data_IF_117867659149
#
_entry.id   IF_117867659149
#
_cell.length_a   1.000
_cell.length_b   1.000
_cell.length_c   1.000
_cell.angle_alpha   90.00
_cell.angle_beta   90.00
_cell.angle_gamma   90.00
#
_symmetry.space_group_name_H-M   'P 1'
#
loop_
_entity.id
_entity.type
_entity.pdbx_description
1 polymer ?
#
# COMPACT_ATOMS: atom_id res chain seq x y z
N UNK A 1 10.68 -39.55 31.93
CA UNK A 1 10.52 -38.33 30.65
C UNK A 1 9.94 -38.97 30.03
N UNK A 2 8.58 -38.52 30.18
CA UNK A 2 7.21 -39.04 29.03
C UNK A 2 7.27 -38.19 27.88
N UNK A 3 7.44 -39.13 26.73
CA UNK A 3 7.18 -38.44 25.55
C UNK A 3 5.57 -38.23 25.19
N UNK A 4 5.11 -37.13 25.18
CA UNK A 4 3.59 -36.69 24.92
C UNK A 4 3.96 -36.55 23.67
N UNK A 5 2.83 -37.38 22.18
CA UNK A 5 3.22 -37.57 21.43
C UNK A 5 2.12 -36.17 20.81
N UNK A 6 2.31 -35.34 20.10
CA UNK A 6 1.80 -34.05 19.48
C UNK A 6 0.52 -34.76 18.62
N UNK A 7 -0.82 -34.48 19.27
CA UNK A 7 -1.90 -34.66 18.49
C UNK A 7 -2.21 -33.75 17.38
N UNK A 8 -2.06 -32.99 16.04
CA UNK A 8 -2.83 -32.20 15.77
C UNK A 8 -4.55 -32.38 15.29
N UNK A 9 -5.04 -31.79 16.74
CA UNK A 9 -6.54 -31.44 16.44
C UNK A 9 -7.07 -30.67 15.16
N UNK A 10 -7.01 -31.51 14.22
CA UNK A 10 -7.67 -31.36 12.71
C UNK A 10 -9.44 -31.31 13.28
N UNK A 11 -9.92 -30.08 13.81
CA UNK A 11 -11.29 -29.62 14.24
C UNK A 11 -11.38 -29.00 13.10
N UNK A 12 -12.50 -29.79 11.80
CA UNK A 12 -13.18 -29.21 11.14
C UNK A 12 -14.70 -29.01 11.70
N UNK A 13 -15.57 -28.59 11.81
CA UNK A 13 -16.83 -28.19 12.07
C UNK A 13 -17.50 -28.60 11.11
N UNK A 14 -18.25 -29.84 11.22
CA UNK A 14 -19.21 -30.59 9.87
C UNK A 14 -20.39 -29.97 10.64
N UNK A 15 -21.50 -29.48 9.22
CA UNK A 15 -22.51 -28.90 9.66
C UNK A 15 -23.45 -30.39 9.89
N UNK A 16 -24.08 -30.42 11.19
CA UNK A 16 -25.44 -31.24 11.46
C UNK A 16 -26.37 -30.97 10.42
N UNK A 17 -26.28 -31.98 9.52
CA UNK A 17 -28.01 -32.80 9.08
C UNK A 17 -28.49 -33.69 9.05
N UNK A 18 -29.26 -34.13 10.14
CA UNK A 18 -30.28 -35.08 10.70
C UNK A 18 -30.42 -36.28 9.41
N UNK A 19 -30.21 -38.04 9.76
CA UNK A 19 -30.45 -38.79 8.76
C UNK A 19 -29.05 -39.54 9.41
N UNK A 20 -29.02 -40.69 10.01
CA UNK A 20 -28.58 -42.10 10.16
C UNK A 20 -26.99 -41.82 10.98
N UNK A 21 -27.01 -42.49 12.22
CA UNK A 21 -25.72 -43.09 13.02
C UNK A 21 -25.04 -44.00 12.36
N UNK A 22 -24.39 -43.13 11.26
CA UNK A 22 -23.08 -43.98 10.99
C UNK A 22 -21.69 -43.87 12.39
N UNK A 23 -22.11 -44.99 13.06
CA UNK A 23 -20.77 -45.36 14.09
C UNK A 23 -19.23 -44.37 12.91
N UNK A 24 -18.98 -43.35 14.04
CA UNK A 24 -18.00 -43.41 13.87
C UNK A 24 -16.43 -44.56 14.44
N UNK A 25 -15.97 -44.67 13.66
CA UNK A 25 -15.02 -45.92 14.38
C UNK A 25 -14.28 -45.23 15.86
N UNK A 26 -14.46 -45.77 17.02
CA UNK A 26 -13.89 -45.32 18.31
C UNK A 26 -12.78 -45.32 18.53
N UNK A 27 -11.78 -46.34 17.49
CA UNK A 27 -10.08 -46.32 17.69
C UNK A 27 -9.56 -46.27 16.57
N UNK A 28 -8.46 -45.66 16.12
CA UNK A 28 -7.38 -45.63 15.19
C UNK A 28 -6.87 -47.22 15.27
N UNK A 29 -7.31 -48.11 14.26
CA UNK A 29 -6.39 -49.74 14.08
C UNK A 29 -5.47 -49.14 13.37
N UNK A 30 -4.31 -49.84 12.94
CA UNK A 30 -3.35 -49.11 12.88
C UNK A 30 -3.25 -50.60 11.52
N UNK A 31 -3.89 -51.50 11.52
CA UNK A 31 -4.14 -52.86 10.56
C UNK A 31 -5.41 -52.73 9.90
N UNK A 32 -6.62 -52.03 10.50
CA UNK A 32 -7.61 -51.65 9.56
C UNK A 32 -6.99 -50.63 8.84
N UNK A 33 -6.22 -49.66 9.19
CA UNK A 33 -5.76 -48.22 8.32
C UNK A 33 -5.23 -48.80 6.83
N UNK A 34 -4.18 -49.88 7.36
CA UNK A 34 -3.21 -50.83 6.20
C UNK A 34 -4.24 -51.57 5.07
N UNK A 35 -5.48 -51.81 5.62
CA UNK A 35 -6.20 -52.79 4.60
C UNK A 35 -6.99 -52.04 4.07
N UNK A 36 -8.00 -51.08 4.53
CA UNK A 36 -8.78 -50.06 4.38
C UNK A 36 -7.93 -49.56 2.77
N UNK A 37 -6.23 -49.00 3.08
CA UNK A 37 -5.63 -48.49 2.06
C UNK A 37 -5.39 -49.42 1.01
N UNK A 38 -4.50 -50.72 1.20
CA UNK A 38 -4.66 -51.86 0.29
C UNK A 38 -5.65 -51.90 -0.50
N UNK A 39 -6.80 -52.20 0.07
CA UNK A 39 -8.09 -52.31 -0.37
C UNK A 39 -9.01 -51.27 -0.49
N UNK A 40 -9.27 -49.81 -0.99
CA UNK A 40 -9.92 -49.57 -1.27
C UNK A 40 -11.34 -49.36 -1.61
N UNK A 41 -11.67 -50.59 -2.34
CA UNK A 41 -13.25 -51.32 -3.14
C UNK A 41 -13.70 -51.52 -2.12
N UNK A 42 -13.14 -52.26 -0.98
CA UNK A 42 -14.30 -52.54 0.19
C UNK A 42 -14.84 -51.88 1.06
N UNK A 43 -14.16 -50.38 0.99
CA UNK A 43 -15.21 -49.39 1.45
C UNK A 43 -16.67 -49.01 0.62
N UNK A 44 -16.20 -48.72 -1.22
CA UNK A 44 -17.31 -48.85 -1.69
C UNK A 44 -17.95 -50.36 -2.01
N UNK A 45 -17.98 -51.48 -1.59
CA UNK A 45 -18.77 -52.26 -1.85
C UNK A 45 -19.64 -52.09 0.08
N UNK A 46 -18.80 -51.57 0.52
CA UNK A 46 -19.57 -51.94 1.96
C UNK A 46 -21.23 -50.74 2.08
N UNK A 47 -21.14 -49.84 1.25
CA UNK A 47 -22.16 -48.51 0.91
C UNK A 47 -23.47 -49.25 -0.05
N UNK A 48 -24.29 -49.38 1.03
CA UNK A 48 -25.71 -50.02 0.55
C UNK A 48 -26.20 -49.03 -0.65
N UNK A 49 -26.43 -49.69 -1.96
CA UNK A 49 -26.66 -49.07 -3.05
C UNK A 49 -28.19 -48.94 -2.83
N UNK A 50 -28.27 -47.14 -2.09
CA UNK A 50 -30.01 -47.15 -2.14
C UNK A 50 -29.57 -46.07 -3.65
N UNK A 51 -30.71 -46.27 -4.17
CA UNK A 51 -31.70 -45.27 -5.61
C UNK A 51 -30.68 -44.56 -6.51
N UNK A 52 -31.19 -45.41 -7.90
CA UNK A 52 -31.11 -43.88 -8.86
C UNK A 52 -29.70 -43.93 -9.57
N UNK A 53 -29.24 -44.66 -10.02
CA UNK A 53 -28.24 -44.79 -11.40
C UNK A 53 -27.78 -45.73 -12.72
N UNK A 54 -28.60 -45.47 -13.71
CA UNK A 54 -28.78 -46.46 -14.64
C UNK A 54 -26.89 -47.23 -14.73
N UNK A 55 -26.15 -46.51 -14.85
CA UNK A 55 -24.61 -47.20 -15.03
C UNK A 55 -24.64 -48.25 -13.71
N UNK A 56 -24.59 -49.79 -14.78
CA UNK A 56 -24.21 -50.72 -14.34
C UNK A 56 -22.97 -50.75 -13.48
N UNK A 57 -22.46 -50.83 -11.83
CA UNK A 57 -20.91 -50.37 -11.59
C UNK A 57 -20.39 -52.08 -11.87
N UNK A 58 -19.16 -52.06 -12.32
CA UNK A 58 -18.39 -53.05 -12.71
C UNK A 58 -18.42 -54.04 -11.75
N UNK A 59 -18.27 -55.28 -12.37
CA UNK A 59 -18.69 -57.15 -11.44
C UNK A 59 -17.17 -56.74 -10.45
N UNK A 60 -17.34 -55.83 -9.73
CA UNK A 60 -16.19 -56.10 -8.80
C UNK A 60 -16.64 -57.64 -7.96
N UNK A 61 -15.40 -58.64 -8.38
CA UNK A 61 -15.56 -60.25 -7.19
C UNK A 61 -15.66 -59.59 -5.38
N UNK A 62 -17.11 -59.36 -5.19
CA UNK A 62 -16.91 -58.90 -3.71
C UNK A 62 -15.80 -59.93 -2.82
N UNK A 63 -16.39 -61.53 -3.38
CA UNK A 63 -15.97 -62.75 -2.28
C UNK A 63 -14.10 -62.92 -2.19
N UNK A 64 -13.74 -61.82 -3.85
CA UNK A 64 -12.46 -62.55 -3.89
C UNK A 64 -12.24 -61.45 -3.12
N UNK A 65 -12.24 -60.11 -2.82
CA UNK A 65 -11.57 -59.29 -2.22
C UNK A 65 -11.57 -58.97 -0.89
N UNK A 66 -13.03 -59.68 -0.62
CA UNK A 66 -12.73 -59.82 0.97
C UNK A 66 -11.97 -61.15 1.46
N UNK A 67 -12.21 -62.30 0.95
CA UNK A 67 -10.92 -63.26 1.08
C UNK A 67 -9.19 -62.72 1.16
N UNK A 68 -8.98 -61.97 0.42
CA UNK A 68 -7.63 -61.19 -0.05
C UNK A 68 -7.42 -60.31 1.28
N UNK A 69 -8.43 -59.57 1.71
CA UNK A 69 -8.21 -58.59 2.57
C UNK A 69 -8.19 -59.54 4.07
N UNK A 70 -9.09 -60.62 4.17
CA UNK A 70 -8.65 -61.45 5.39
C UNK A 70 -7.41 -61.69 5.18
N UNK A 71 -7.36 -62.82 4.42
CA UNK A 71 -5.59 -62.92 4.57
C UNK A 71 -4.63 -61.72 4.97
N UNK A 72 -4.52 -60.85 4.14
CA UNK A 72 -3.66 -59.75 4.48
C UNK A 72 -3.97 -59.50 6.04
N UNK A 73 -4.92 -58.94 6.52
CA UNK A 73 -5.31 -59.19 7.92
C UNK A 73 -4.54 -60.33 8.72
N UNK A 74 -4.63 -61.24 8.79
CA UNK A 74 -3.86 -62.57 9.10
C UNK A 74 -2.33 -62.23 9.16
N UNK A 75 -1.59 -61.41 8.26
CA UNK A 75 -0.36 -61.30 7.97
C UNK A 75 0.14 -60.13 8.64
N UNK A 76 -0.81 -59.13 9.20
CA UNK A 76 -0.38 -57.95 9.83
C UNK A 76 -0.65 -58.37 11.02
N UNK A 77 -1.18 -59.03 11.34
CA UNK A 77 -1.74 -59.48 13.17
C UNK A 77 -0.49 -60.62 13.54
N UNK A 78 0.10 -61.37 12.22
CA UNK A 78 1.79 -61.88 12.72
C UNK A 78 2.71 -61.03 12.98
N UNK A 79 3.04 -59.71 12.13
CA UNK A 79 4.14 -59.01 11.83
C UNK A 79 4.72 -58.86 13.37
N UNK A 80 5.46 -58.18 13.61
CA UNK A 80 6.22 -57.78 14.62
C UNK A 80 5.84 -56.02 14.94
N UNK A 81 5.77 -55.80 15.96
CA UNK A 81 5.31 -54.53 16.47
C UNK A 81 6.08 -53.11 15.88
N UNK A 82 7.17 -53.61 15.66
CA UNK A 82 8.25 -52.26 15.04
C UNK A 82 8.38 -52.36 13.37
N UNK A 83 8.16 -53.63 12.69
CA UNK A 83 7.95 -53.57 11.05
C UNK A 83 5.90 -53.08 10.87
N UNK A 84 5.44 -53.08 11.65
CA UNK A 84 3.99 -52.81 11.42
C UNK A 84 3.58 -51.26 11.52
N UNK A 85 4.53 -50.61 12.40
CA UNK A 85 5.11 -49.20 12.90
C UNK A 85 5.44 -49.07 12.00
N UNK A 86 6.96 -49.15 11.39
CA UNK A 86 7.48 -48.98 10.00
C UNK A 86 6.84 -48.49 9.35
N UNK A 87 5.54 -49.86 8.54
CA UNK A 87 4.88 -49.94 7.57
C UNK A 87 3.96 -48.56 7.35
N UNK A 88 3.61 -48.48 8.64
CA UNK A 88 2.13 -47.14 9.12
C UNK A 88 2.61 -46.14 8.61
N UNK A 89 3.74 -45.62 9.31
CA UNK A 89 5.15 -44.73 9.14
C UNK A 89 4.86 -44.37 7.51
N UNK A 90 5.24 -45.46 6.83
CA UNK A 90 5.56 -45.22 5.41
C UNK A 90 4.30 -44.94 4.63
N UNK A 91 2.98 -45.84 4.80
CA UNK A 91 2.03 -45.61 4.28
C UNK A 91 1.32 -44.43 4.90
N UNK A 92 1.56 -43.65 5.73
CA UNK A 92 0.81 -42.22 6.04
C UNK A 92 1.82 -41.07 5.34
N UNK A 93 2.98 -41.65 5.21
CA UNK A 93 3.98 -40.62 4.34
C UNK A 93 3.39 -40.60 3.02
N UNK A 94 3.32 -41.67 2.54
CA UNK A 94 2.66 -41.63 1.19
C UNK A 94 1.30 -41.20 0.99
N UNK A 95 -0.04 -41.57 1.97
CA UNK A 95 -1.05 -40.20 1.87
C UNK A 95 -0.92 -39.36 2.09
N UNK A 96 -0.31 -39.02 2.98
CA UNK A 96 0.38 -37.56 2.72
C UNK A 96 1.20 -36.36 1.32
N UNK A 97 1.83 -37.68 1.10
CA UNK A 97 2.80 -36.84 -0.63
C UNK A 97 1.42 -37.07 -1.32
N UNK A 98 0.71 -38.20 -1.62
CA UNK A 98 -0.93 -38.05 -2.47
C UNK A 98 -1.63 -36.80 -2.01
N UNK A 99 -1.95 -36.45 -1.42
CA UNK A 99 -2.73 -35.36 -0.60
C UNK A 99 -2.11 -34.13 -1.22
N UNK A 100 -1.30 -34.21 -0.66
CA UNK A 100 -0.19 -32.66 -1.40
C UNK A 100 -0.09 -32.73 -2.93
N UNK A 101 0.29 -33.88 -3.61
CA UNK A 101 0.15 -33.84 -5.02
C UNK A 101 -1.63 -33.58 -5.70
N UNK A 102 -2.20 -34.04 -5.12
CA UNK A 102 -3.73 -33.51 -5.49
C UNK A 102 -4.30 -32.35 -4.83
N UNK A 103 -3.57 -31.71 -3.66
CA UNK A 103 -3.77 -29.80 -3.62
C UNK A 103 -3.03 -29.49 -4.60
N UNK A 104 -1.67 -30.24 -4.63
CA UNK A 104 -0.69 -28.74 -5.75
C UNK A 104 -1.47 -29.28 -7.14
N UNK A 105 -2.14 -29.77 -7.63
CA UNK A 105 -2.97 -30.30 -8.84
C UNK A 105 -3.95 -29.12 -8.68
N UNK A 106 -5.14 -29.53 -7.53
CA UNK A 106 -5.91 -28.28 -7.26
C UNK A 106 -5.69 -26.70 -7.47
N UNK A 107 -4.85 -26.61 -6.45
CA UNK A 107 -3.87 -24.83 -7.05
C UNK A 107 -3.38 -24.85 -7.76
N UNK A 108 -2.57 -25.60 -8.74
CA UNK A 108 -1.98 -25.07 -10.44
C UNK A 108 -3.67 -24.82 -11.34
N UNK A 109 -4.46 -25.61 -11.05
CA UNK A 109 -5.80 -25.46 -11.87
C UNK A 109 -6.33 -24.06 -11.39
N UNK A 110 -6.20 -23.52 -10.00
CA UNK A 110 -7.08 -22.37 -10.02
C UNK A 110 -6.86 -21.56 -10.85
N UNK A 111 -7.73 -20.38 -10.93
CA UNK A 111 -7.66 -19.16 -11.92
C UNK A 111 -6.50 -18.19 -11.98
N UNK A 112 -5.66 -17.68 -10.52
CA UNK A 112 -4.92 -17.20 -10.25
C UNK A 112 -3.42 -17.77 -11.14
N UNK A 113 -3.42 -19.12 -10.60
CA UNK A 113 -2.46 -19.83 -11.73
C UNK A 113 -2.08 -20.31 -13.04
N UNK A 114 -3.40 -19.62 -13.41
CA UNK A 114 -3.44 -19.73 -15.65
C UNK A 114 -2.78 -18.73 -15.94
N UNK A 115 -1.94 -18.84 -17.05
CA UNK A 115 -1.03 -18.04 -17.90
C UNK A 115 -2.12 -16.28 -17.61
N UNK A 116 -3.09 -16.33 -18.32
CA UNK A 116 -3.86 -15.47 -18.18
C UNK A 116 -3.88 -14.46 -17.08
N UNK A 117 -3.60 -14.93 -15.95
CA UNK A 117 -3.34 -14.30 -14.14
C UNK A 117 -2.16 -13.80 -14.36
N UNK A 118 -1.19 -14.01 -15.37
CA UNK A 118 0.45 -13.18 -14.96
C UNK A 118 -0.29 -11.72 -15.26
N UNK A 119 0.71 -11.12 -14.70
CA UNK A 119 0.89 -9.25 -15.18
C UNK A 119 1.36 -9.24 -15.95
N UNK A 120 0.87 -8.11 -16.94
CA UNK A 120 1.24 -7.48 -17.66
C UNK A 120 2.13 -6.28 -17.42
N UNK A 121 3.15 -6.55 -17.07
CA UNK A 121 4.24 -5.36 -16.22
C UNK A 121 4.85 -4.60 -17.08
N UNK A 122 4.45 -4.33 -18.48
CA UNK A 122 4.74 -3.36 -19.84
C UNK A 122 3.53 -1.95 -19.43
N UNK A 123 2.28 -3.06 -19.64
CA UNK A 123 1.00 -2.14 -19.19
C UNK A 123 1.03 -1.52 -17.97
N UNK A 124 1.45 -2.10 -16.76
CA UNK A 124 1.30 -1.94 -15.49
C UNK A 124 2.64 -0.85 -15.09
N UNK A 125 3.61 -1.00 -15.41
CA UNK A 125 4.83 -0.16 -15.22
C UNK A 125 4.43 1.46 -15.90
N UNK A 126 3.59 1.68 -16.57
CA UNK A 126 2.63 2.22 -17.57
C UNK A 126 1.83 3.74 -16.75
N UNK A 127 0.97 3.25 -15.73
CA UNK A 127 -0.27 2.86 -15.14
C UNK A 127 0.63 4.07 -13.66
N UNK A 128 0.09 5.82 -13.74
CA UNK A 128 0.70 6.55 -12.75
C UNK A 128 0.19 6.17 -11.32
N UNK A 129 -0.51 5.42 -10.89
CA UNK A 129 -0.97 5.03 -9.70
C UNK A 129 -1.96 3.59 -9.46
N UNK A 130 -1.82 2.65 -8.75
CA UNK A 130 -2.48 1.84 -8.52
C UNK A 130 -3.07 1.69 -7.16
N UNK A 131 -4.32 0.99 -7.05
CA UNK A 131 -4.92 1.08 -5.99
C UNK A 131 -4.20 -0.18 -5.41
N UNK A 132 -4.78 -0.53 -3.69
CA UNK A 132 -3.33 -1.01 -2.56
C UNK A 132 -3.91 -2.25 -3.14
N UNK A 133 -5.35 -3.04 -4.18
CA UNK A 133 -5.37 -4.48 -4.57
C UNK A 133 -4.63 -4.33 -5.54
N UNK A 134 -4.76 -3.65 -6.49
CA UNK A 134 -4.14 -3.72 -7.91
C UNK A 134 -2.46 -4.07 -7.65
N UNK A 135 -1.44 -3.53 -6.21
CA UNK A 135 0.05 -3.12 -6.02
C UNK A 135 0.16 -4.52 -5.45
N UNK A 136 -0.78 -5.08 -4.68
CA UNK A 136 -0.62 -6.46 -3.70
C UNK A 136 -0.62 -7.23 -4.90
N UNK A 137 -1.52 -7.42 -5.86
CA UNK A 137 -1.61 -8.28 -7.15
C UNK A 137 -0.81 -8.74 -8.00
N UNK A 138 -0.19 -7.45 -8.29
CA UNK A 138 1.38 -6.74 -8.92
C UNK A 138 2.74 -7.57 -8.35
N UNK A 139 2.83 -7.44 -7.12
CA UNK A 139 3.71 -7.53 -6.14
C UNK A 139 3.78 -9.48 -5.84
N UNK A 140 2.66 -10.01 -6.28
CA UNK A 140 2.49 -11.30 -6.62
C UNK A 140 2.93 -11.94 -8.27
N UNK A 141 3.16 -11.08 -8.73
CA UNK A 141 3.27 -11.17 -10.26
C UNK A 141 2.05 -11.65 -11.31
N UNK A 142 0.90 -10.95 -10.46
CA UNK A 142 -1.03 -11.10 -10.77
C UNK A 142 -0.83 -10.10 -11.67
N UNK A 143 -1.94 -10.53 -12.75
CA UNK A 143 -2.50 -9.52 -13.14
C UNK A 143 -4.32 -9.16 -12.36
N UNK A 144 -4.02 -7.69 -11.70
CA UNK A 144 -5.22 -6.78 -10.95
C UNK A 144 -6.46 -7.68 -11.36
N UNK A 145 -6.74 -7.50 -13.01
CA UNK A 145 -8.07 -8.08 -13.87
C UNK A 145 -8.91 -8.86 -13.09
N UNK A 146 -7.88 -10.14 -13.24
CA UNK A 146 -8.46 -11.45 -12.94
C UNK A 146 -8.20 -11.57 -11.19
N UNK A 147 -7.22 -11.39 -10.43
CA UNK A 147 -6.68 -11.31 -9.51
C UNK A 147 -6.84 -10.17 -8.45
N UNK A 148 -8.05 -10.22 -7.85
CA UNK A 148 -8.08 -9.00 -7.00
C UNK A 148 -8.94 -10.01 -5.94
N UNK A 149 -8.96 -9.09 -4.46
CA UNK A 149 -9.28 -9.59 -3.33
C UNK A 149 -10.65 -10.16 -3.06
N UNK A 150 -11.91 -9.74 -3.75
CA UNK A 150 -13.20 -10.16 -4.22
C UNK A 150 -13.27 -11.61 -4.78
N UNK A 151 -11.95 -11.48 -5.68
CA UNK A 151 -11.56 -13.28 -6.50
C UNK A 151 -11.27 -14.44 -5.63
N UNK A 152 -10.15 -13.67 -4.92
CA UNK A 152 -9.12 -14.43 -3.67
C UNK A 152 -9.93 -14.56 -2.46
N UNK A 153 -10.38 -13.74 -2.01
CA UNK A 153 -10.64 -13.47 -0.76
C UNK A 153 -11.94 -15.31 -0.25
N UNK A 154 -12.49 -15.49 -1.17
CA UNK A 154 -13.28 -17.01 -0.65
C UNK A 154 -12.09 -18.09 -0.40
N UNK A 155 -11.19 -18.02 -0.95
CA UNK A 155 -10.01 -18.79 -0.95
C UNK A 155 -9.10 -18.96 0.37
N UNK A 156 -8.92 -18.08 1.00
CA UNK A 156 -8.08 -17.75 1.99
C UNK A 156 -7.80 -18.92 2.98
N UNK A 157 -8.67 -19.19 3.21
CA UNK A 157 -9.23 -21.11 3.93
C UNK A 157 -8.15 -22.48 3.67
N UNK A 158 -8.00 -22.21 2.68
CA UNK A 158 -7.65 -23.23 1.84
C UNK A 158 -6.61 -23.30 0.76
N UNK A 159 -6.75 -22.26 0.06
CA UNK A 159 -5.04 -22.06 -0.34
C UNK A 159 -3.89 -21.24 -0.22
N UNK A 160 -2.78 -21.55 -0.39
CA UNK A 160 -1.55 -21.03 0.02
C UNK A 160 -1.19 -19.87 -0.26
N UNK A 161 -1.50 -19.92 -1.51
CA UNK A 161 -1.70 -18.12 -2.62
C UNK A 161 -2.63 -17.15 -1.64
N UNK A 162 -3.92 -17.67 -1.82
CA UNK A 162 -4.63 -16.50 -1.07
C UNK A 162 -4.69 -15.86 -0.13
N UNK A 163 -4.19 -17.29 1.07
CA UNK A 163 -3.47 -16.78 2.63
C UNK A 163 -2.12 -15.69 2.06
N UNK A 164 -1.50 -15.61 1.25
CA UNK A 164 -0.17 -15.06 1.35
C UNK A 164 -0.73 -13.33 0.54
N UNK A 165 -1.77 -13.45 -0.47
CA UNK A 165 -2.50 -12.39 -1.21
C UNK A 165 -3.41 -11.42 0.41
N UNK A 166 -3.76 -12.34 0.86
CA UNK A 166 -4.58 -11.67 2.68
C UNK A 166 -3.37 -10.82 3.28
N UNK A 167 -2.00 -12.10 4.04
CA UNK A 167 -1.25 -11.00 4.60
C UNK A 167 -0.49 -10.03 3.95
N UNK A 168 -0.08 -10.09 3.00
CA UNK A 168 0.25 -8.98 2.50
C UNK A 168 -0.70 -7.47 2.24
N UNK A 169 -1.94 -7.69 1.92
CA UNK A 169 -2.52 -6.97 1.57
C UNK A 169 -3.06 -6.56 3.03
N UNK A 170 -3.21 -6.75 4.29
CA UNK A 170 -2.98 -6.64 5.72
C UNK A 170 -1.87 -5.99 6.30
N UNK A 171 -0.91 -6.39 5.88
CA UNK A 171 -0.12 -5.04 6.35
C UNK A 171 0.01 -3.76 5.28
N UNK A 172 -0.14 -3.78 3.88
CA UNK A 172 -0.40 -2.90 3.06
C UNK A 172 -1.51 -1.56 3.73
N UNK A 173 -2.69 -2.09 4.17
CA UNK A 173 -4.01 -1.61 4.38
C UNK A 173 -3.39 -0.86 6.16
N UNK A 174 -2.52 -1.83 6.53
CA UNK A 174 -2.45 -1.02 7.68
C UNK A 174 -0.88 0.22 7.70
N UNK A 175 -0.73 -0.17 6.44
CA UNK A 175 0.85 1.17 6.03
C UNK A 175 -0.63 2.28 5.57
N UNK A 176 -1.68 1.75 5.07
CA UNK A 176 -2.24 2.94 4.66
C UNK A 176 -3.20 3.84 6.14
N UNK A 177 -3.65 2.93 6.85
CA UNK A 177 -4.07 3.52 8.11
C UNK A 177 -2.84 4.42 9.08
N UNK A 178 -1.39 4.12 9.13
CA UNK A 178 -0.48 4.84 9.54
C UNK A 178 0.03 5.99 8.38
N UNK A 179 -0.98 6.11 7.06
CA UNK A 179 0.10 6.99 6.22
C UNK A 179 1.32 7.06 5.57
N UNK A 180 1.76 5.88 5.90
CA UNK A 180 3.27 5.59 5.29
C UNK A 180 2.89 4.70 3.91
N UNK A 181 1.73 4.81 3.33
CA UNK A 181 1.07 4.36 2.27
C UNK A 181 -0.33 5.05 1.85
N UNK A 182 -0.76 5.63 0.62
CA UNK A 182 -2.06 6.26 -0.06
C UNK A 182 -2.61 5.04 -0.68
N UNK A 183 -4.17 5.74 -0.72
CA UNK A 183 -5.00 4.66 -2.21
C UNK A 183 -5.56 5.80 -3.02
N UNK A 184 -5.06 5.99 -3.62
CA UNK A 184 -4.55 5.44 -4.54
C UNK A 184 -2.90 5.58 -4.54
N UNK A 185 -1.98 4.73 -4.70
CA UNK A 185 -0.84 4.80 -4.48
C UNK A 185 -0.02 5.08 -5.52
N UNK A 186 1.34 5.59 -6.08
CA UNK A 186 2.48 6.00 -6.59
C UNK A 186 3.16 4.38 -6.64
N UNK A 187 3.61 4.15 -7.94
CA UNK A 187 4.12 3.03 -7.93
C UNK A 187 5.70 2.51 -7.43
N UNK A 188 6.16 3.70 -7.94
CA UNK A 188 7.28 3.40 -7.11
C UNK A 188 7.47 3.92 -5.60
N UNK A 189 6.43 4.40 -4.90
CA UNK A 189 6.65 4.61 -3.40
C UNK A 189 6.06 3.13 -2.85
N UNK A 190 5.58 2.38 -3.68
CA UNK A 190 4.94 1.34 -3.00
C UNK A 190 6.02 0.04 -3.24
N UNK A 191 6.99 -0.04 -4.36
CA UNK A 191 8.26 -0.55 -4.33
C UNK A 191 8.98 -0.48 -3.23
N UNK A 192 9.36 1.09 -2.83
CA UNK A 192 9.57 1.22 -1.52
C UNK A 192 9.34 0.84 -0.56
N UNK A 193 8.06 0.84 -0.07
CA UNK A 193 7.31 0.05 1.16
C UNK A 193 7.60 -1.38 1.06
N UNK A 194 7.17 -2.37 -0.60
CA UNK A 194 7.87 -3.78 -0.45
C UNK A 194 9.56 -3.98 0.30
N UNK A 195 10.33 -2.91 0.14
CA UNK A 195 11.67 -3.55 -0.14
C UNK A 195 11.91 -3.32 1.51
N UNK A 196 11.40 -2.21 2.25
CA UNK A 196 11.68 -2.04 3.97
C UNK A 196 10.67 -3.16 4.55
N UNK A 197 9.81 -3.82 3.88
CA UNK A 197 9.24 -4.97 4.55
C UNK A 197 9.78 -6.33 4.32
N UNK A 198 11.18 -6.36 3.51
CA UNK A 198 11.74 -7.57 2.89
C UNK A 198 10.61 -8.24 2.29
N UNK A 199 9.42 -7.63 1.47
CA UNK A 199 8.53 -8.46 0.63
C UNK A 199 8.98 -8.78 -0.65
N UNK A 200 9.19 -10.15 -1.41
CA UNK A 200 9.37 -10.24 -2.78
C UNK A 200 8.33 -9.57 -3.89
N UNK A 201 9.21 -8.85 -4.75
CA UNK A 201 8.42 -8.02 -5.56
C UNK A 201 9.58 -8.12 -7.42
N UNK A 202 8.51 -8.87 -8.53
CA UNK A 202 8.92 -8.96 -9.45
C UNK A 202 10.00 -8.22 -10.03
N UNK A 203 11.09 -8.28 -9.85
CA UNK A 203 12.27 -7.75 -10.74
C UNK A 203 12.03 -6.87 -12.17
N UNK A 204 11.36 -7.39 -12.53
CA UNK A 204 11.18 -7.04 -14.13
C UNK A 204 10.58 -5.66 -13.90
N UNK A 205 8.91 -5.93 -13.03
CA UNK A 205 8.23 -4.84 -12.95
C UNK A 205 8.95 -3.76 -12.14
N UNK A 206 10.12 -4.01 -11.34
CA UNK A 206 9.98 -3.42 -10.44
C UNK A 206 11.47 -2.30 -11.29
N UNK A 207 11.96 -2.98 -11.97
CA UNK A 207 13.01 -2.18 -13.20
C UNK A 207 12.79 -1.35 -13.88
N UNK A 208 11.18 -1.71 -14.77
CA UNK A 208 10.69 -0.80 -15.16
C UNK A 208 9.80 0.54 -15.34
N UNK A 209 9.38 0.69 -13.63
CA UNK A 209 8.48 1.38 -12.88
C UNK A 209 9.70 2.06 -12.52
N UNK A 210 10.64 1.92 -12.05
CA UNK A 210 12.02 2.99 -11.83
C UNK A 210 12.59 3.83 -12.88
N UNK A 211 12.83 2.74 -13.99
CA UNK A 211 13.01 3.55 -15.36
C UNK A 211 11.79 4.68 -15.96
N UNK A 212 10.86 4.54 -15.33
CA UNK A 212 9.86 5.36 -15.63
C UNK A 212 9.49 6.75 -14.86
N UNK A 213 9.48 6.37 -13.88
CA UNK A 213 9.02 6.94 -12.79
C UNK A 213 9.93 7.66 -12.05
N UNK A 214 11.02 7.13 -11.88
CA UNK A 214 12.27 7.53 -11.45
C UNK A 214 12.54 7.08 -9.95
N UNK A 215 13.53 6.78 -9.08
CA UNK A 215 12.97 6.10 -7.82
C UNK A 215 12.65 7.69 -6.83
N UNK A 216 11.50 7.36 -5.67
CA UNK A 216 10.83 7.94 -5.11
C UNK A 216 11.76 8.71 -4.55
N UNK A 217 11.48 9.86 -4.48
CA UNK A 217 12.61 10.78 -4.07
C UNK A 217 11.43 11.17 -2.37
N UNK A 218 12.50 10.30 -1.55
CA UNK A 218 12.18 10.29 -0.17
C UNK A 218 11.92 11.69 0.26
N UNK A 219 10.72 12.56 0.22
CA UNK A 219 10.69 13.87 0.57
C UNK A 219 10.57 14.12 1.71
N UNK A 220 10.32 13.63 2.59
CA UNK A 220 10.59 13.53 4.22
C UNK A 220 11.89 13.51 4.17
N UNK A 221 12.58 13.23 3.73
CA UNK A 221 14.21 12.87 4.18
C UNK A 221 14.71 14.81 3.20
N UNK A 222 14.45 14.96 1.43
CA UNK A 222 14.10 16.48 1.21
C UNK A 222 13.98 17.08 1.98
N UNK A 223 12.37 17.06 2.69
CA UNK A 223 12.24 18.34 3.69
C UNK A 223 13.09 18.60 4.80
N UNK A 224 13.24 17.34 5.64
CA UNK A 224 14.30 17.55 6.35
C UNK A 224 15.24 18.10 6.14
N UNK A 225 16.08 17.83 5.05
CA UNK A 225 17.46 18.09 4.31
C UNK A 225 17.42 19.84 4.55
N UNK A 226 16.21 20.05 3.64
CA UNK A 226 15.76 21.63 3.23
C UNK A 226 15.35 22.57 4.81
N UNK A 227 15.30 21.87 6.05
CA UNK A 227 14.71 22.40 6.97
C UNK A 227 15.68 22.69 7.70
N UNK A 228 16.86 21.52 7.72
CA UNK A 228 18.08 21.76 8.59
C UNK A 228 19.11 22.43 7.47
N UNK A 229 18.86 22.61 6.12
CA UNK A 229 19.76 23.38 5.89
C UNK A 229 19.16 24.85 6.02
N UNK A 230 18.05 25.40 5.92
CA UNK A 230 17.22 26.50 6.15
C UNK A 230 17.51 27.22 7.78
N UNK A 231 17.20 26.26 8.65
CA UNK A 231 17.66 26.68 10.24
C UNK A 231 18.97 26.71 9.97
N UNK A 232 19.99 26.15 9.73
CA UNK A 232 21.48 26.49 9.21
C UNK A 232 22.17 28.33 8.84
N UNK A 233 21.29 28.81 7.72
CA UNK A 233 21.13 29.66 6.95
C UNK A 233 20.66 31.12 7.89
N UNK A 234 19.73 30.59 8.22
CA UNK A 234 18.94 31.57 9.36
C UNK A 234 19.68 31.81 10.29
N UNK A 235 20.75 30.79 11.28
CA UNK A 235 21.51 30.93 12.46
C UNK A 235 22.86 31.97 11.95
N UNK A 236 23.64 31.73 10.45
CA UNK A 236 23.97 32.42 9.77
C UNK A 236 23.80 34.13 9.64
N UNK A 237 23.00 33.58 9.05
CA UNK A 237 22.37 35.28 9.24
C UNK A 237 22.19 36.22 10.46
N UNK A 238 21.18 35.76 11.03
CA UNK A 238 21.44 36.37 12.72
C UNK A 238 22.49 36.47 12.68
N UNK A 239 23.61 35.81 13.24
CA UNK A 239 25.29 35.84 13.62
C UNK A 239 25.39 37.27 13.08
N UNK A 240 25.27 37.05 11.60
CA UNK A 240 25.89 38.02 10.58
C UNK A 240 25.52 39.51 11.14
N UNK A 241 23.86 39.48 11.45
CA UNK A 241 23.15 40.87 12.00
C UNK A 241 23.77 41.36 13.30
N UNK A 242 24.07 40.52 14.15
CA UNK A 242 24.47 40.37 15.32
C UNK A 242 25.62 41.32 15.07
N UNK A 243 27.00 40.74 14.44
CA UNK A 243 27.94 40.96 14.37
C UNK A 243 28.16 42.73 13.65
N UNK A 244 27.39 43.24 13.04
CA UNK A 244 26.74 43.99 12.43
C UNK A 244 26.69 45.15 13.40
N UNK A 245 25.66 44.88 14.26
CA UNK A 245 25.05 45.37 15.80
C UNK A 245 25.82 45.57 16.79
N UNK A 246 27.03 44.78 16.49
CA UNK A 246 27.85 45.07 18.18
C UNK A 246 29.22 45.53 17.36
N UNK A 247 29.21 46.01 15.93
CA UNK A 247 30.36 46.76 15.89
C UNK A 247 30.63 48.62 16.30
N UNK A 248 31.25 48.64 17.18
CA UNK A 248 31.48 49.64 18.08
C UNK A 248 31.31 50.73 17.52
N UNK A 249 30.85 51.90 17.69
CA UNK A 249 30.85 52.82 16.98
C UNK A 249 32.25 53.89 16.85
N UNK A 250 32.65 53.65 16.75
CA UNK A 250 34.31 54.14 16.92
C UNK A 250 35.46 53.89 15.98
N UNK A 251 35.10 53.94 14.82
CA UNK A 251 35.83 54.66 13.54
C UNK A 251 35.26 55.34 12.42
N UNK A 252 34.72 56.24 12.23
CA UNK A 252 35.14 56.99 10.88
C UNK A 252 35.05 58.36 11.11
N UNK A 253 36.39 58.99 10.76
CA UNK A 253 35.76 60.67 10.71
C UNK A 253 34.89 61.33 10.19
N UNK A 254 34.19 62.40 10.02
CA UNK A 254 33.32 63.27 9.12
C UNK A 254 34.05 63.74 8.58
N UNK A 255 33.58 63.18 6.74
CA UNK A 255 33.80 63.91 5.66
C UNK A 255 32.84 63.06 4.76
N UNK A 256 32.04 62.46 4.47
CA UNK A 256 31.25 63.44 3.23
C UNK A 256 29.70 62.65 3.41
N UNK A 257 29.06 63.60 3.74
CA UNK A 257 27.32 63.60 4.15
C UNK A 257 26.74 63.61 2.17
N UNK A 258 26.31 62.72 1.78
CA UNK A 258 25.41 63.16 0.75
C UNK A 258 24.84 62.34 -0.45
N UNK A 259 25.12 61.13 -0.15
CA UNK A 259 24.89 59.41 -1.02
C UNK A 259 23.74 58.13 -1.31
N UNK A 260 23.39 58.44 0.42
CA UNK A 260 22.46 57.42 0.98
C UNK A 260 20.68 57.42 1.27
N UNK A 261 20.47 59.10 1.01
CA UNK A 261 18.95 59.41 0.88
C UNK A 261 18.83 59.02 -0.51
N UNK A 262 19.16 58.78 -1.53
CA UNK A 262 18.76 58.87 -3.08
C UNK A 262 18.31 57.64 -3.67
N UNK A 263 18.61 56.71 -2.91
CA UNK A 263 17.92 55.11 -3.26
C UNK A 263 16.86 55.01 -2.56
N UNK A 264 16.75 55.51 -0.96
CA UNK A 264 15.33 54.91 -0.59
C UNK A 264 14.85 55.93 -1.34
N UNK A 265 14.54 57.44 -1.27
CA UNK A 265 13.44 58.06 -2.09
C UNK A 265 13.47 57.64 -3.43
N UNK A 266 13.99 56.97 -4.71
CA UNK A 266 13.85 56.55 -6.06
C UNK A 266 13.10 55.31 -5.24
N UNK A 267 13.22 54.76 -5.18
CA UNK A 267 12.33 53.25 -4.50
C UNK A 267 10.93 53.77 -4.34
N UNK A 268 11.03 54.25 -2.79
CA UNK A 268 9.69 54.75 -2.94
C UNK A 268 8.80 55.25 -3.69
N UNK A 269 9.32 56.36 -4.13
CA UNK A 269 8.58 57.16 -5.60
C UNK A 269 8.08 56.07 -6.89
N UNK A 270 9.13 54.99 -6.84
CA UNK A 270 8.56 54.07 -7.99
C UNK A 270 7.39 53.62 -7.17
N UNK A 271 7.75 52.78 -6.20
CA UNK A 271 6.28 52.02 -5.63
C UNK A 271 5.32 53.05 -5.29
N UNK A 272 5.38 54.37 -5.19
CA UNK A 272 3.99 55.45 -4.91
C UNK A 272 3.80 55.71 -6.45
N UNK A 273 4.54 55.73 -7.65
CA UNK A 273 3.80 55.81 -8.94
C UNK A 273 3.13 54.29 -9.51
N UNK A 274 3.96 53.21 -8.98
CA UNK A 274 2.80 52.21 -9.55
C UNK A 274 1.96 52.41 -8.74
N UNK A 275 1.71 52.11 -7.63
CA UNK A 275 0.03 52.24 -6.66
C UNK A 275 -0.76 53.31 -7.23
N UNK A 276 -0.36 54.39 -7.40
CA UNK A 276 -1.52 55.06 -8.27
C UNK A 276 -1.65 55.26 -9.47
N UNK A 277 -1.10 54.28 -10.52
CA UNK A 277 -1.06 53.73 -11.66
C UNK A 277 -2.20 53.15 -11.53
N UNK A 278 -2.10 51.62 -10.53
CA UNK A 278 -3.07 50.67 -10.15
C UNK A 278 -4.06 51.65 -10.00
N UNK A 279 -4.25 52.26 -9.05
CA UNK A 279 -5.41 53.22 -8.53
C UNK A 279 -6.42 53.26 -9.84
N UNK A 280 -5.65 54.41 -10.41
CA UNK A 280 -6.43 54.92 -11.25
C UNK A 280 -7.12 53.66 -12.37
N UNK A 281 -6.08 53.18 -12.67
CA UNK A 281 -6.97 52.28 -13.69
C UNK A 281 -7.57 51.21 -13.52
N UNK A 282 -7.02 50.11 -12.01
CA UNK A 282 -8.61 49.55 -11.56
C UNK A 282 -9.62 49.36 -10.60
N UNK A 283 -9.33 51.11 -9.64
CA UNK A 283 -10.62 51.49 -8.93
C UNK A 283 -10.82 52.78 -9.22
N UNK A 284 -10.50 53.17 -10.59
CA UNK A 284 -10.68 54.20 -11.07
C UNK A 284 -11.07 55.76 -10.42
N UNK A 285 -9.64 55.45 -9.22
CA UNK A 285 -9.76 56.22 -8.42
C UNK A 285 -9.25 57.83 -9.62
N UNK A 286 -9.61 59.45 -9.29
CA UNK A 286 -9.38 60.14 -9.37
C UNK A 286 -8.62 61.41 -8.45
N UNK A 287 -7.82 61.59 -9.06
CA UNK A 287 -6.99 62.59 -7.94
C UNK A 287 -7.59 64.41 -7.65
N UNK A 288 -8.36 64.76 -8.39
CA UNK A 288 -8.72 66.26 -8.54
C UNK A 288 -10.16 65.94 -7.55
N UNK A 289 -10.78 64.93 -7.21
CA UNK A 289 -11.98 64.81 -6.19
C UNK A 289 -11.78 64.97 -4.90
N UNK A 290 -12.90 66.01 -4.67
CA UNK A 290 -12.88 65.99 -3.49
C UNK A 290 -13.15 64.97 -2.06
N UNK A 291 -13.84 63.85 -2.69
CA UNK A 291 -13.94 62.59 -2.04
C UNK A 291 -14.25 61.44 -3.05
N UNK A 292 -13.38 60.55 -2.25
CA UNK A 292 -13.36 59.21 -3.83
C UNK A 292 -14.02 57.98 -2.22
N UNK A 293 -14.84 57.35 -3.14
CA UNK A 293 -15.02 56.01 -2.71
C UNK A 293 -13.80 55.02 -2.64
N UNK A 294 -13.07 55.26 -3.76
CA UNK A 294 -12.27 54.44 -4.37
C UNK A 294 -11.33 53.65 -2.86
N UNK A 295 -11.10 54.41 -1.74
CA UNK A 295 -10.07 54.46 -0.40
C UNK A 295 -10.67 53.43 0.39
N UNK A 296 -11.89 53.26 0.65
CA UNK A 296 -12.79 51.90 1.35
C UNK A 296 -12.46 50.78 0.39
N UNK A 297 -13.04 50.94 -1.33
CA UNK A 297 -12.66 50.03 -1.88
C UNK A 297 -11.16 49.39 -1.74
N UNK A 298 -10.37 49.93 -1.93
CA UNK A 298 -8.88 49.80 -1.89
C UNK A 298 -8.48 48.79 -0.20
N UNK A 299 -8.88 49.34 1.00
CA UNK A 299 -8.99 48.92 2.09
C UNK A 299 -9.70 47.66 2.40
N UNK A 300 -10.82 47.56 1.49
CA UNK A 300 -11.61 45.68 1.63
C UNK A 300 -10.70 45.05 1.24
N UNK A 301 -9.99 45.46 -0.31
CA UNK A 301 -9.53 44.34 -0.95
C UNK A 301 -7.66 44.44 -0.05
N UNK A 302 -7.33 44.95 0.66
CA UNK A 302 -6.12 45.04 0.93
C UNK A 302 -6.21 44.04 2.61
N UNK A 303 -7.44 44.53 3.12
CA UNK A 303 -7.98 43.48 4.58
C UNK A 303 -7.82 41.73 3.97
N UNK A 304 -8.57 41.40 2.62
CA UNK A 304 -9.16 40.48 1.57
C UNK A 304 -7.57 39.75 1.63
N UNK A 305 -6.57 40.63 1.70
CA UNK A 305 -4.93 40.21 1.44
C UNK A 305 -4.05 39.82 3.10
N UNK A 306 -5.29 39.82 4.08
CA UNK A 306 -4.26 39.89 5.63
C UNK A 306 -3.80 40.92 6.00
N UNK A 307 -3.85 42.41 5.32
CA UNK A 307 -3.16 43.35 5.93
C UNK A 307 -4.20 44.48 6.40
N UNK A 308 -4.12 45.10 7.32
CA UNK A 308 -4.62 46.17 7.99
C UNK A 308 -4.45 47.63 7.67
N UNK A 309 -5.44 48.22 6.62
CA UNK A 309 -4.47 49.82 6.77
C UNK A 309 -5.85 50.51 7.14
N UNK A 310 -5.58 52.19 7.45
CA UNK A 310 -6.26 52.93 7.66
C UNK A 310 -6.86 53.68 6.55
N UNK A 311 -7.83 54.07 6.10
CA UNK A 311 -8.44 54.90 5.36
C UNK A 311 -7.92 56.46 5.35
N UNK A 312 -7.63 56.62 6.26
CA UNK A 312 -6.58 58.16 6.10
C UNK A 312 -4.76 57.90 5.39
N UNK A 313 -4.37 56.42 5.86
CA UNK A 313 -2.94 56.06 5.65
C UNK A 313 -2.95 55.82 3.49
N UNK A 314 -4.07 55.04 3.32
CA UNK A 314 -4.25 54.91 1.86
C UNK A 314 -4.62 56.19 1.10
N UNK A 315 -5.08 57.18 1.89
CA UNK A 315 -5.51 58.59 1.03
C UNK A 315 -4.17 59.38 1.10
N UNK A 316 -3.43 58.98 1.65
CA UNK A 316 -2.21 59.81 2.40
C UNK A 316 -1.32 59.38 1.25
N UNK A 317 -1.02 58.15 1.06
CA UNK A 317 -0.09 57.33 -0.09
C UNK A 317 -0.67 57.39 -1.12
N UNK A 318 -2.15 57.89 -2.04
CA UNK A 318 -2.48 57.86 -3.00
C UNK A 318 -2.43 59.55 -2.71
N UNK A 319 -2.56 60.40 -2.34
CA UNK A 319 -2.27 61.43 -2.75
C UNK A 319 -1.20 62.18 -2.74
N UNK A 320 0.17 61.36 -2.57
CA UNK A 320 1.79 61.45 -2.73
C UNK A 320 2.39 61.00 -3.79
N UNK A 321 1.21 59.72 -4.50
CA UNK A 321 1.35 59.47 -5.87
C UNK A 321 0.68 60.36 -6.67
N UNK A 322 -0.46 60.49 -6.63
CA UNK A 322 -0.44 61.73 -7.28
C UNK A 322 0.02 62.78 -7.91
N UNK A 323 1.07 63.60 -6.82
CA UNK A 323 1.77 64.33 -6.54
C UNK A 323 2.71 64.26 -7.47
N UNK A 324 3.10 63.24 -8.05
CA UNK A 324 3.45 62.24 -8.89
C UNK A 324 4.06 62.34 -10.18
N UNK A 325 2.46 62.34 -10.93
CA UNK A 325 1.96 62.07 -11.30
C UNK A 325 1.22 63.31 -12.59
N UNK A 326 1.66 64.24 -11.91
CA UNK A 326 1.46 65.49 -12.30
C UNK A 326 2.65 65.83 -13.03
N UNK A 327 2.76 66.46 -14.63
CA UNK A 327 3.47 67.07 -15.28
C UNK A 327 4.41 68.07 -14.02
N UNK A 328 5.12 68.20 -13.71
CA UNK A 328 6.04 69.13 -13.59
C UNK A 328 6.05 70.15 -14.76
N UNK A 329 5.65 71.38 -14.62
CA UNK A 329 5.90 72.17 -15.58
C UNK A 329 7.56 73.05 -15.62
N UNK A 330 8.10 72.40 -16.40
CA UNK A 330 9.77 72.94 -15.96
C UNK A 330 9.56 74.11 -16.66
N UNK A 331 10.12 75.01 -15.47
CA UNK A 331 10.11 76.22 -15.43
C UNK A 331 11.52 76.60 -16.62
#
# INVERSE_FOLDING_TARGET
MRLEAYRPKLTYPIPARGGSMVRLPSEFDPIDYLVERKFPLLRVALIPVSISSPSRPPRIDRAKIQGEAKKYRTELETLPRDDLKALLKSERAKELAERQEKAAKEEAARFFNQPYSTGDFEHWSKAQYWSIDEAVALSLGKAPEHVNWSSVSPMVSYSPFANRYQRVRDLALRAVAWQALYDPILPALFLDWTRKNDLPFPEDLASRVTARHGNVVNWRLLYTKLKEDSEREIAELRAAVANVADRPASNEPRATSNQSDSGATRERESLLKLFIVAAVRKYRFDPHATRSETVSRIKRDVEDCGLSLDDATILKYLRQGAELLSPKENK
#
